data_IF_629505092146
#
_entry.id   IF_629505092146
#
_cell.length_a   1.000
_cell.length_b   1.000
_cell.length_c   1.000
_cell.angle_alpha   90.00
_cell.angle_beta   90.00
_cell.angle_gamma   90.00
#
_symmetry.space_group_name_H-M   'P 1'
#
loop_
_entity.id
_entity.type
_entity.pdbx_description
1 polymer ?
#
# COMPACT_ATOMS: atom_id res chain seq x y z
N UNK A 1 -11.06 0.25 11.20
CA UNK A 1 -10.21 -1.14 11.54
C UNK A 1 -8.76 -0.72 11.53
N UNK A 2 -7.66 -1.31 11.68
CA UNK A 2 -6.41 -0.70 11.75
C UNK A 2 -5.64 -1.85 10.97
N UNK A 3 -4.87 -1.95 10.22
CA UNK A 3 -3.88 -2.73 9.21
C UNK A 3 -2.93 -3.45 10.08
N UNK A 4 -2.95 -4.20 10.66
CA UNK A 4 -1.82 -4.64 11.33
C UNK A 4 -0.73 -5.39 10.33
N UNK A 5 0.40 -5.42 9.82
CA UNK A 5 1.31 -5.51 8.71
C UNK A 5 2.38 -6.48 9.60
N UNK A 6 3.00 -5.81 10.72
CA UNK A 6 4.14 -5.45 11.22
C UNK A 6 3.83 -5.96 13.13
N UNK A 7 4.39 -7.23 13.60
CA UNK A 7 5.38 -8.05 12.65
C UNK A 7 5.40 -8.87 11.78
N UNK A 8 6.37 -9.52 11.27
CA UNK A 8 5.88 -10.85 10.32
C UNK A 8 4.55 -11.87 10.59
N UNK A 9 4.60 -12.37 11.55
CA UNK A 9 2.84 -12.46 12.37
C UNK A 9 1.95 -11.89 11.74
N UNK A 10 1.75 -10.49 12.19
CA UNK A 10 0.59 -9.94 11.65
C UNK A 10 0.49 -9.56 9.84
N UNK A 11 1.76 -9.48 9.13
CA UNK A 11 1.83 -9.79 7.91
C UNK A 11 1.07 -10.90 7.66
N UNK A 12 1.87 -12.11 7.98
CA UNK A 12 1.01 -13.19 7.59
C UNK A 12 -0.70 -13.28 7.52
N UNK A 13 -1.07 -12.99 9.03
CA UNK A 13 -2.52 -13.03 9.10
C UNK A 13 -3.24 -11.86 8.32
N UNK A 14 -2.86 -10.56 8.13
CA UNK A 14 -3.35 -9.71 7.01
C UNK A 14 -3.34 -10.40 5.25
N UNK A 15 -2.23 -10.85 5.56
CA UNK A 15 -2.02 -11.54 3.91
C UNK A 15 -2.99 -12.50 3.74
N UNK A 16 -3.37 -13.40 4.48
CA UNK A 16 -4.43 -14.23 4.46
C UNK A 16 -5.39 -14.25 4.26
N UNK A 17 -6.15 -13.01 4.85
CA UNK A 17 -7.49 -12.25 4.96
C UNK A 17 -7.38 -12.06 3.31
N UNK A 18 -6.47 -11.34 2.87
CA UNK A 18 -6.65 -11.17 1.33
C UNK A 18 -6.74 -12.19 0.14
N UNK A 19 -6.12 -13.14 0.66
CA UNK A 19 -5.68 -14.46 0.05
C UNK A 19 -6.89 -14.89 0.06
N UNK A 20 -7.39 -15.22 1.11
CA UNK A 20 -8.44 -15.54 1.06
C UNK A 20 -9.93 -15.37 -0.19
N UNK A 21 -10.17 -13.80 0.36
CA UNK A 21 -10.94 -12.93 -0.05
C UNK A 21 -10.68 -12.86 -1.97
N UNK A 22 -9.14 -13.49 -2.29
CA UNK A 22 -8.83 -13.39 -3.58
C UNK A 22 -9.80 -14.49 -4.24
N UNK A 23 -9.38 -15.78 -3.24
CA UNK A 23 -9.83 -16.84 -3.71
C UNK A 23 -11.59 -17.24 -3.82
N UNK A 24 -12.12 -16.57 -2.83
CA UNK A 24 -13.88 -16.87 -2.68
C UNK A 24 -14.34 -15.56 -3.94
N UNK A 25 -13.93 -14.74 -4.20
CA UNK A 25 -14.84 -13.64 -5.26
C UNK A 25 -14.77 -14.51 -6.81
N UNK A 26 -14.03 -15.21 -7.16
CA UNK A 26 -14.44 -16.41 -8.32
C UNK A 26 -14.27 -14.75 -9.33
N UNK A 27 -13.76 -13.56 -9.22
CA UNK A 27 -13.13 -12.80 -10.28
C UNK A 27 -11.85 -13.03 -11.00
N UNK A 28 -11.31 -12.98 -12.14
CA UNK A 28 -10.14 -13.73 -12.51
C UNK A 28 -9.16 -12.67 -12.69
N UNK A 29 -9.56 -11.62 -12.42
CA UNK A 29 -8.79 -10.33 -12.24
C UNK A 29 -8.97 -9.56 -11.11
N UNK A 30 -8.25 -8.71 -10.23
CA UNK A 30 -8.01 -8.10 -8.93
C UNK A 30 -7.67 -6.78 -8.85
N UNK A 31 -7.73 -5.89 -8.06
CA UNK A 31 -6.63 -4.98 -7.58
C UNK A 31 -6.83 -4.83 -6.40
N UNK A 32 -5.97 -4.59 -5.75
CA UNK A 32 -5.58 -4.16 -4.40
C UNK A 32 -5.77 -2.97 -4.04
N UNK A 33 -6.98 -2.12 -3.53
CA UNK A 33 -6.83 -1.22 -3.03
C UNK A 33 -6.81 -0.47 -1.52
N UNK A 34 -5.61 0.41 -1.02
CA UNK A 34 -5.52 0.29 0.62
C UNK A 34 -5.38 1.97 0.57
N UNK A 35 -6.26 2.61 2.01
CA UNK A 35 -5.89 3.80 2.27
C UNK A 35 -4.92 3.91 3.32
N UNK A 36 -3.93 5.40 3.87
CA UNK A 36 -3.26 5.53 5.20
C UNK A 36 -2.37 4.04 5.62
N UNK A 37 -2.54 2.92 6.55
CA UNK A 37 -1.89 2.28 7.03
C UNK A 37 -2.77 1.14 5.81
N UNK A 38 -3.50 0.80 5.51
CA UNK A 38 -3.83 -0.37 4.36
C UNK A 38 -3.17 0.00 3.09
N UNK A 39 -2.64 1.21 2.92
CA UNK A 39 -1.94 1.88 1.76
C UNK A 39 -0.43 1.08 2.03
N UNK A 40 -0.22 1.33 3.23
CA UNK A 40 1.09 0.76 2.81
C UNK A 40 1.10 -0.98 3.48
N UNK A 41 0.44 -0.77 4.01
CA UNK A 41 -0.35 -3.06 3.27
C UNK A 41 -0.29 -3.48 2.58
N UNK A 42 -0.74 -2.34 1.07
CA UNK A 42 -1.02 -2.87 -0.20
C UNK A 42 0.45 -2.89 -0.52
N UNK A 43 1.36 -1.69 -0.60
CA UNK A 43 2.49 -1.47 -0.78
C UNK A 43 3.72 -2.41 -1.07
N UNK A 44 3.57 -3.22 0.89
CA UNK A 44 3.97 -4.34 1.37
C UNK A 44 3.96 -5.69 0.23
N UNK A 45 2.27 -5.74 0.08
CA UNK A 45 2.01 -7.02 -0.49
C UNK A 45 2.55 -6.81 -2.27
N UNK A 46 2.72 -5.75 -2.70
CA UNK A 46 3.56 -5.76 -3.96
C UNK A 46 4.84 -5.43 -3.75
N UNK A 47 5.34 -5.11 -2.91
CA UNK A 47 6.80 -5.28 -2.39
C UNK A 47 7.40 -6.88 -2.24
N UNK A 48 6.63 -7.74 -1.52
CA UNK A 48 6.71 -8.84 -1.34
C UNK A 48 6.32 -9.86 -2.31
N UNK A 49 6.12 -9.20 -3.53
CA UNK A 49 5.74 -9.96 -5.24
C UNK A 49 4.28 -10.75 -5.06
N UNK A 50 3.39 -10.26 -4.20
CA UNK A 50 1.98 -10.91 -4.27
C UNK A 50 1.33 -10.66 -5.36
N UNK A 51 0.89 -11.93 -5.67
CA UNK A 51 0.16 -12.26 -7.22
C UNK A 51 -1.19 -12.35 -6.56
N UNK A 52 -1.00 -13.00 -5.63
CA UNK A 52 -2.05 -14.58 -5.39
C UNK A 52 -2.94 -15.36 -6.61
N UNK A 53 -1.95 -16.30 -7.21
CA UNK A 53 -2.14 -16.78 -8.09
C UNK A 53 -2.19 -16.48 -9.45
N UNK A 54 -1.39 -15.44 -9.18
CA UNK A 54 -1.71 -14.40 -10.63
C UNK A 54 -3.00 -13.69 -11.14
N UNK A 55 -3.84 -13.62 -9.97
CA UNK A 55 -5.27 -12.91 -10.28
C UNK A 55 -4.75 -11.45 -10.31
N UNK A 56 -3.82 -10.89 -8.98
CA UNK A 56 -4.04 -9.31 -8.73
C UNK A 56 -3.41 -8.99 -10.00
N UNK A 57 -4.23 -7.84 -11.11
CA UNK A 57 -3.45 -7.20 -11.83
C UNK A 57 -2.81 -5.77 -11.61
N UNK A 58 -3.08 -5.54 -10.41
CA UNK A 58 -2.19 -4.03 -10.26
C UNK A 58 -2.61 -3.26 -8.56
N UNK A 59 -1.44 -2.64 -7.82
CA UNK A 59 -2.17 -2.25 -6.86
C UNK A 59 -1.90 -0.69 -6.78
N UNK A 60 -3.14 -0.43 -5.90
CA UNK A 60 -3.14 1.27 -5.62
C UNK A 60 -2.69 1.63 -4.43
N UNK A 61 -2.13 2.30 -4.18
CA UNK A 61 -1.53 2.99 -2.82
C UNK A 61 -1.77 3.90 -2.79
N UNK A 62 -3.04 4.55 -2.01
CA UNK A 62 -3.25 5.32 -1.73
C UNK A 62 -3.31 6.25 -0.61
N UNK A 63 -2.55 7.31 -0.10
CA UNK A 63 -2.02 8.25 1.00
C UNK A 63 -1.44 7.25 1.71
N UNK A 64 -0.07 6.69 1.76
CA UNK A 64 0.09 5.53 2.61
C UNK A 64 0.93 6.34 3.90
N UNK A 65 0.70 5.61 5.05
CA UNK A 65 1.76 5.56 5.87
C UNK A 65 3.38 5.31 4.97
N UNK A 66 4.34 5.88 4.88
CA UNK A 66 5.17 5.41 4.38
C UNK A 66 6.58 5.18 5.46
N UNK A 67 6.78 4.05 5.20
CA UNK A 67 7.20 2.99 6.22
C UNK A 67 8.48 2.41 5.20
N UNK A 68 9.37 1.27 6.42
CA UNK A 68 10.00 0.92 5.81
C UNK A 68 9.66 -0.99 4.76
N UNK A 69 8.60 -0.91 5.17
CA UNK A 69 7.56 -2.42 4.09
C UNK A 69 7.95 -2.55 2.93
N UNK A 70 8.40 -0.98 2.62
CA UNK A 70 8.95 -1.05 0.92
C UNK A 70 10.30 -1.55 0.39
N UNK A 71 11.56 -1.72 1.56
CA UNK A 71 12.14 -1.93 1.72
C UNK A 71 13.11 -3.40 0.84
N UNK A 72 13.47 -3.24 -0.27
CA UNK A 72 14.26 -4.65 -1.42
C UNK A 72 12.87 -5.03 -1.75
N UNK A 73 12.10 -3.70 -2.45
CA UNK A 73 10.99 -4.67 -3.09
C UNK A 73 11.29 -5.05 -4.45
N UNK A 74 10.27 -6.27 -4.74
CA UNK A 74 10.17 -7.47 -5.24
C UNK A 74 10.27 -6.71 -7.10
N UNK A 75 8.78 -5.50 -7.04
CA UNK A 75 8.42 -5.42 -8.09
C UNK A 75 7.21 -6.30 -9.41
N UNK A 76 6.76 -6.96 -8.99
CA UNK A 76 6.24 -7.76 -9.74
C UNK A 76 5.43 -7.25 -11.32
N UNK A 77 5.50 -7.76 -11.99
CA UNK A 77 5.28 -7.17 -13.58
C UNK A 77 3.60 -6.88 -13.41
N UNK A 78 2.91 -6.24 -12.54
CA UNK A 78 1.34 -5.96 -12.32
C UNK A 78 1.46 -4.40 -12.07
N UNK A 79 0.68 -4.14 -12.33
CA UNK A 79 0.59 -2.28 -12.09
C UNK A 79 0.21 -1.93 -10.91
N UNK A 80 1.34 -0.53 -10.68
CA UNK A 80 1.39 0.20 -9.52
C UNK A 80 1.03 1.65 -9.65
N UNK A 81 0.12 2.07 -8.82
CA UNK A 81 0.21 3.30 -8.43
C UNK A 81 0.36 3.80 -6.80
N UNK A 82 1.14 4.96 -6.94
CA UNK A 82 0.79 5.69 -5.37
C UNK A 82 0.57 6.98 -5.90
N UNK A 83 -0.46 7.68 -4.83
CA UNK A 83 -1.20 8.65 -4.84
C UNK A 83 -0.98 9.26 -3.36
N UNK A 84 -0.94 10.89 -3.28
CA UNK A 84 0.07 11.15 -2.11
C UNK A 84 -0.92 12.52 -2.36
N UNK A 85 -1.95 13.16 -1.11
CA UNK A 85 -2.37 13.84 -0.47
C UNK A 85 -0.69 15.00 0.25
N UNK A 86 0.05 14.29 0.71
CA UNK A 86 0.87 15.25 1.62
C UNK A 86 0.25 15.58 2.98
N UNK A 87 -0.66 14.97 3.18
CA UNK A 87 -1.43 15.24 4.59
C UNK A 87 -0.88 14.99 5.66
N UNK A 88 0.08 13.66 5.18
CA UNK A 88 0.61 12.93 6.96
C UNK A 88 2.41 12.52 6.43
N UNK A 89 3.16 14.17 5.74
CA UNK A 89 4.28 14.16 5.37
C UNK A 89 4.92 13.58 6.70
N UNK A 90 5.85 13.06 6.69
CA UNK A 90 6.64 13.37 8.12
C UNK A 90 8.35 12.72 7.89
N UNK A 91 9.18 13.34 8.24
CA UNK A 91 10.31 12.82 7.81
C UNK A 91 10.99 11.45 8.06
N UNK A 92 12.26 11.18 7.16
CA UNK A 92 13.09 9.81 7.61
C UNK A 92 13.07 9.71 9.11
N UNK A 93 13.23 8.54 9.52
CA UNK A 93 13.33 8.19 11.14
C UNK A 93 12.08 8.67 12.41
N UNK A 94 10.65 9.38 11.79
CA UNK A 94 9.81 9.67 12.52
C UNK A 94 9.21 9.07 13.26
N UNK A 95 8.89 8.74 14.36
CA UNK A 95 8.31 7.51 15.38
C UNK A 95 6.83 7.75 15.04
N UNK A 96 6.55 5.96 14.59
CA UNK A 96 4.90 6.22 13.99
C UNK A 96 3.95 6.24 14.84
N UNK A 97 4.15 6.32 16.33
CA UNK A 97 3.48 6.33 17.55
C UNK A 97 1.72 5.57 17.67
N UNK A 98 1.03 5.79 17.08
CA UNK A 98 -0.52 4.80 17.19
C UNK A 98 -0.62 4.13 15.33
N UNK A 99 0.33 4.70 14.54
CA UNK A 99 0.45 3.86 13.47
C UNK A 99 1.04 2.81 13.19
N UNK A 100 0.82 2.10 12.49
CA UNK A 100 1.46 0.11 12.37
C UNK A 100 2.69 1.06 11.23
N UNK A 101 3.81 0.58 11.50
CA UNK A 101 4.83 0.97 10.47
C UNK A 101 5.99 -0.26 11.02
N UNK A 102 6.47 -0.69 9.80
CA UNK A 102 7.27 -1.49 9.45
C UNK A 102 8.89 -0.82 10.17
N UNK A 103 9.55 -1.41 11.10
CA UNK A 103 10.87 -0.78 11.55
C UNK A 103 10.52 0.35 12.31
N UNK A 104 9.31 0.29 13.08
CA UNK A 104 8.54 1.37 14.08
C UNK A 104 8.68 2.88 13.87
N UNK A 105 9.42 3.19 12.59
CA UNK A 105 9.64 4.95 11.84
C UNK A 105 9.25 4.71 10.64
N UNK A 106 9.07 5.87 9.74
CA UNK A 106 8.64 6.50 8.81
C UNK A 106 9.93 6.45 7.93
N UNK A 107 9.67 6.24 6.83
CA UNK A 107 10.71 7.14 5.53
C UNK A 107 10.21 7.75 5.12
N UNK A 108 10.85 9.20 4.45
CA UNK A 108 10.46 9.93 3.66
C UNK A 108 9.80 9.55 2.62
N UNK A 109 8.93 10.16 1.79
CA UNK A 109 7.98 10.36 -0.08
C UNK A 109 9.36 10.02 -0.88
N UNK A 110 9.95 10.60 -1.11
CA UNK A 110 11.23 10.45 -1.94
C UNK A 110 11.88 9.28 -2.14
N UNK A 111 12.12 8.18 -0.57
CA UNK A 111 13.15 7.01 -0.56
C UNK A 111 11.63 5.88 -0.89
N UNK A 112 10.17 6.58 -0.61
CA UNK A 112 9.20 5.21 -0.85
C UNK A 112 9.22 4.57 -2.33
N UNK A 113 8.62 6.44 -3.02
CA UNK A 113 9.22 5.99 -4.39
C UNK A 113 10.07 5.58 -4.90
N UNK A 114 11.63 5.62 -4.39
CA UNK A 114 12.63 4.97 -5.22
C UNK A 114 12.35 3.56 -4.76
N UNK A 115 12.24 3.06 -3.46
CA UNK A 115 12.16 1.78 -2.98
C UNK A 115 10.98 0.64 -3.95
N UNK A 116 9.40 1.67 -4.10
CA UNK A 116 8.68 0.93 -4.91
C UNK A 116 9.30 1.12 -6.36
N UNK A 117 9.91 1.44 -6.93
CA UNK A 117 10.09 2.68 -8.45
C UNK A 117 8.79 3.08 -9.15
N UNK A 118 8.26 3.84 -8.42
CA UNK A 118 7.51 4.63 -9.16
C UNK A 118 7.48 6.04 -8.56
N UNK A 119 7.10 7.31 -8.91
CA UNK A 119 6.58 8.51 -8.82
C UNK A 119 5.24 8.44 -8.82
N UNK A 120 4.93 9.31 -7.37
CA UNK A 120 3.60 9.17 -7.00
C UNK A 120 3.41 10.76 -7.51
N UNK A 121 1.60 9.98 -7.98
CA UNK A 121 0.42 10.87 -9.00
C UNK A 121 -0.22 11.80 -7.65
N UNK A 122 -0.06 12.77 -7.58
CA UNK A 122 -0.93 14.16 -6.84
C UNK A 122 -2.16 13.71 -6.51
N UNK A 123 -2.60 13.40 -5.41
CA UNK A 123 -4.07 13.29 -5.54
C UNK A 123 -4.91 14.74 -5.53
N UNK A 124 -6.13 14.74 -6.16
CA UNK A 124 -7.04 15.92 -6.52
C UNK A 124 -7.54 16.48 -5.03
N UNK A 125 -7.21 15.55 -4.11
CA UNK A 125 -7.08 16.03 -2.43
C UNK A 125 -6.03 16.24 -1.83
N UNK A 126 -6.22 17.14 -0.48
CA UNK A 126 -4.97 17.71 0.03
C UNK A 126 -5.15 17.60 1.59
N UNK A 127 -6.28 16.58 2.04
CA UNK A 127 -5.88 15.96 2.72
C UNK A 127 -6.07 14.98 3.30
N UNK A 128 -5.52 13.93 4.23
CA UNK A 128 -5.56 12.50 4.48
C UNK A 128 -6.61 12.31 5.21
N UNK A 129 -7.37 11.32 4.18
CA UNK A 129 -8.55 11.10 4.59
C UNK A 129 -9.15 9.97 3.24
N UNK A 130 -9.74 8.36 3.48
CA UNK A 130 -10.57 8.01 3.08
C UNK A 130 -11.30 8.40 1.96
N UNK A 131 -11.39 8.57 0.68
CA UNK A 131 -12.51 8.64 0.17
C UNK A 131 -13.43 7.94 -1.00
N UNK A 132 -14.47 8.11 -0.79
CA UNK A 132 -15.82 6.91 -0.94
C UNK A 132 -15.19 6.02 -2.34
N UNK A 133 -15.22 7.44 -3.07
CA UNK A 133 -15.04 7.44 -4.68
C UNK A 133 -13.39 8.21 -5.08
N UNK A 134 -12.43 7.28 -4.68
CA UNK A 134 -10.99 7.87 -4.45
C UNK A 134 -10.88 8.25 -6.38
N UNK A 135 -10.58 9.29 -6.94
CA UNK A 135 -10.60 9.64 -8.58
C UNK A 135 -9.47 8.62 -8.97
N UNK A 136 -8.39 7.93 -8.01
CA UNK A 136 -7.74 7.23 -8.52
C UNK A 136 -8.09 5.78 -8.77
N UNK A 137 -9.07 5.29 -8.54
CA UNK A 137 -9.81 3.64 -9.09
C UNK A 137 -10.24 3.79 -10.37
N UNK A 138 -10.68 5.30 -11.01
CA UNK A 138 -10.98 4.87 -12.06
C UNK A 138 -10.55 4.70 -13.13
N UNK A 139 -9.39 5.24 -13.44
CA UNK A 139 -7.87 5.42 -14.44
C UNK A 139 -7.96 3.25 -14.64
N UNK A 140 -8.43 2.80 -13.69
CA UNK A 140 -8.36 0.64 -13.87
C UNK A 140 -9.03 0.31 -14.28
N UNK A 141 -10.32 0.88 -14.94
CA UNK A 141 -11.27 0.27 -15.33
C UNK A 141 -12.14 0.92 -16.53
#
# INVERSE_FOLDING_TARGET
>A
MQWLYYPESNYQSARNIVANDVAAGGCGRVVVYGFSNGAAFAAKLFCRGETFGGKVIGFVIDDPVVDHAVEGCLRPPVHVVLYWTGGIDQPDGWPCGDWTCEGDSTIGIARYEADLGVVRTPSINTTHQQYVDPPELHIWF
#
